data_IF_754021223434
#
_entry.id   IF_754021223434
#
_cell.length_a   1.000
_cell.length_b   1.000
_cell.length_c   1.000
_cell.angle_alpha   90.00
_cell.angle_beta   90.00
_cell.angle_gamma   90.00
#
_symmetry.space_group_name_H-M   'P 1'
#
loop_
_entity.id
_entity.type
_entity.pdbx_description
1 polymer ?
#
# COMPACT_ATOMS: atom_id res chain seq x y z
N UNK A 1 2.14 14.40 -25.32
CA UNK A 1 1.51 13.11 -24.57
C UNK A 1 0.15 13.35 -24.66
N UNK A 2 -0.21 14.24 -23.66
CA UNK A 2 -1.83 14.43 -23.58
C UNK A 2 -2.48 14.41 -24.95
N UNK A 3 -2.28 15.09 -25.95
CA UNK A 3 -2.88 14.93 -27.10
C UNK A 3 -2.97 13.71 -27.62
N UNK A 4 -1.81 12.89 -27.95
CA UNK A 4 -1.53 11.56 -28.17
C UNK A 4 -2.27 10.29 -27.11
N UNK A 5 -2.68 10.57 -25.95
CA UNK A 5 -3.32 9.85 -25.41
C UNK A 5 -4.78 10.47 -25.48
N UNK A 6 -4.98 10.89 -26.19
CA UNK A 6 -6.79 11.57 -26.37
C UNK A 6 -7.14 10.89 -27.81
N UNK A 7 -5.53 10.98 -28.81
CA UNK A 7 -6.06 10.15 -29.98
C UNK A 7 -6.14 8.88 -29.31
N UNK A 8 -5.55 8.04 -28.97
CA UNK A 8 -5.97 6.28 -29.08
C UNK A 8 -7.44 6.36 -28.42
N UNK A 9 -7.82 7.37 -27.07
CA UNK A 9 -8.85 7.07 -26.23
C UNK A 9 -10.26 7.57 -28.04
N UNK A 10 -10.10 8.58 -28.43
CA UNK A 10 -11.04 8.77 -29.12
C UNK A 10 -11.22 7.93 -30.73
N UNK A 11 -10.15 7.09 -31.24
CA UNK A 11 -9.79 6.40 -31.66
C UNK A 11 -9.93 5.06 -31.77
N UNK A 12 -10.07 4.56 -30.23
CA UNK A 12 -10.45 3.28 -29.60
C UNK A 12 -9.03 2.61 -30.32
N UNK A 13 -7.89 2.49 -30.48
CA UNK A 13 -6.23 2.70 -29.97
C UNK A 13 -6.08 1.32 -29.43
N UNK A 14 -6.63 -0.14 -29.40
CA UNK A 14 -6.08 -0.68 -28.57
C UNK A 14 -5.32 -1.49 -28.63
N UNK A 15 -4.47 -2.56 -27.87
CA UNK A 15 -3.57 -3.57 -27.94
C UNK A 15 -4.43 -4.62 -26.96
N UNK A 16 -4.85 -5.97 -27.64
CA UNK A 16 -5.19 -7.19 -26.42
C UNK A 16 -6.27 -6.85 -25.83
N UNK A 17 -7.48 -5.13 -26.26
CA UNK A 17 -8.15 -5.04 -25.51
C UNK A 17 -7.88 -4.35 -24.62
N UNK A 18 -6.58 -2.88 -24.38
CA UNK A 18 -6.09 -2.89 -23.07
C UNK A 18 -5.73 -1.60 -24.03
N UNK A 19 -5.85 -0.28 -23.62
CA UNK A 19 -5.51 1.22 -24.06
C UNK A 19 -3.77 1.20 -23.63
N UNK A 20 -3.03 1.02 -24.00
CA UNK A 20 -1.26 1.56 -23.91
C UNK A 20 -0.69 2.56 -24.08
N UNK A 21 0.26 3.08 -22.60
CA UNK A 21 0.83 4.27 -22.72
C UNK A 21 1.91 3.93 -23.53
N UNK A 22 2.47 3.02 -24.25
CA UNK A 22 3.44 2.81 -24.80
C UNK A 22 3.10 3.13 -26.44
N UNK A 23 2.02 2.55 -26.88
CA UNK A 23 0.95 3.79 -28.54
C UNK A 23 1.36 4.83 -28.49
N UNK A 24 1.02 5.84 -27.30
CA UNK A 24 1.43 7.12 -27.82
C UNK A 24 2.74 7.61 -27.83
N UNK A 25 3.62 7.07 -26.83
CA UNK A 25 4.98 7.22 -27.10
C UNK A 25 5.31 6.29 -28.74
N UNK A 26 4.80 5.64 -29.49
CA UNK A 26 5.36 5.59 -30.21
C UNK A 26 4.84 6.10 -31.50
N UNK A 27 3.56 6.81 -30.99
CA UNK A 27 2.68 7.78 -32.45
C UNK A 27 3.85 9.07 -32.38
N UNK A 28 4.35 9.34 -30.95
CA UNK A 28 5.30 10.35 -30.67
C UNK A 28 6.24 10.37 -31.14
N UNK A 29 7.23 9.12 -31.15
CA UNK A 29 8.14 9.00 -32.06
C UNK A 29 8.36 8.75 -33.81
N UNK A 30 6.86 8.71 -33.85
CA UNK A 30 7.07 8.45 -35.64
C UNK A 30 6.54 10.07 -36.09
N UNK A 31 6.20 11.06 -34.93
CA UNK A 31 6.14 12.43 -35.75
C UNK A 31 7.19 13.29 -35.40
N UNK A 32 8.48 12.93 -34.95
CA UNK A 32 9.64 13.06 -34.89
C UNK A 32 9.74 13.84 -33.41
N UNK A 33 9.03 13.32 -32.40
CA UNK A 33 9.23 13.84 -31.23
C UNK A 33 10.91 13.03 -30.43
N UNK A 34 11.98 13.50 -30.24
CA UNK A 34 13.02 12.69 -29.49
C UNK A 34 12.71 12.54 -27.66
N UNK A 35 12.44 11.36 -27.54
CA UNK A 35 12.84 11.18 -26.39
C UNK A 35 14.21 10.77 -25.78
N UNK A 36 14.67 11.59 -24.37
CA UNK A 36 15.85 10.65 -24.05
C UNK A 36 15.89 9.93 -22.57
N UNK A 37 16.71 9.05 -22.46
CA UNK A 37 16.69 7.97 -21.27
C UNK A 37 16.61 8.89 -20.10
N UNK A 38 15.96 8.89 -18.38
CA UNK A 38 16.52 9.46 -18.09
C UNK A 38 17.38 8.13 -17.22
N UNK A 39 17.83 8.50 -15.84
CA UNK A 39 18.39 7.62 -14.73
C UNK A 39 17.27 7.59 -13.76
N UNK A 40 16.81 6.12 -13.39
CA UNK A 40 16.23 5.69 -12.39
C UNK A 40 16.89 4.92 -10.99
N UNK A 41 16.94 5.61 -10.01
CA UNK A 41 17.89 5.13 -9.02
C UNK A 41 17.24 3.49 -8.15
N UNK A 42 15.90 4.08 -7.94
CA UNK A 42 15.06 3.04 -7.44
C UNK A 42 13.70 2.90 -7.55
N UNK A 43 13.10 1.53 -8.49
CA UNK A 43 12.13 1.37 -8.99
C UNK A 43 11.41 0.01 -8.15
N UNK A 44 10.38 1.18 -7.39
CA UNK A 44 9.17 0.77 -6.65
C UNK A 44 7.45 0.52 -7.21
N UNK A 45 7.33 -1.05 -7.49
CA UNK A 45 6.14 -1.37 -8.09
C UNK A 45 5.23 -1.90 -6.87
N UNK A 46 3.75 -1.66 -7.49
CA UNK A 46 2.58 -2.27 -6.70
C UNK A 46 1.75 -3.03 -7.36
N UNK A 47 2.54 -4.37 -8.20
CA UNK A 47 1.51 -4.73 -8.95
C UNK A 47 1.17 -6.01 -8.61
N UNK A 48 1.52 -6.36 -7.61
CA UNK A 48 1.00 -7.47 -6.77
C UNK A 48 1.25 -7.70 -5.30
N UNK A 49 0.82 -7.79 -3.98
CA UNK A 49 0.94 -8.02 -2.76
C UNK A 49 2.55 -8.06 -2.34
N UNK A 50 2.92 -9.30 -2.94
CA UNK A 50 4.69 -9.04 -2.03
C UNK A 50 4.97 -7.53 -2.64
N UNK A 51 5.24 -7.47 -3.74
CA UNK A 51 6.25 -6.07 -4.06
C UNK A 51 5.47 -4.89 -3.30
N UNK A 52 4.30 -4.89 -3.26
CA UNK A 52 3.76 -3.91 -2.57
C UNK A 52 3.96 -3.91 -1.09
N UNK A 53 3.91 -5.12 -0.07
CA UNK A 53 4.50 -4.77 0.71
C UNK A 53 6.04 -4.81 0.70
N UNK A 54 6.97 -5.36 -0.34
CA UNK A 54 8.21 -4.61 -0.09
C UNK A 54 8.36 -3.45 -0.57
N UNK A 55 7.50 -2.76 -1.44
CA UNK A 55 7.68 -1.18 -1.50
C UNK A 55 7.41 -0.38 -0.35
N UNK A 56 6.45 -1.32 0.50
CA UNK A 56 5.85 -0.16 1.71
C UNK A 56 6.86 -0.24 2.98
N UNK A 57 7.82 -1.35 2.65
CA UNK A 57 9.10 -1.54 3.77
C UNK A 57 10.38 -0.48 3.45
N UNK A 58 10.52 -0.54 2.00
CA UNK A 58 11.44 0.47 1.71
C UNK A 58 10.82 2.13 1.70
N UNK A 59 9.61 2.49 1.74
CA UNK A 59 9.19 3.68 1.26
C UNK A 59 9.21 3.92 3.01
N UNK A 60 8.95 3.12 4.09
CA UNK A 60 8.73 3.31 5.70
C UNK A 60 10.68 3.87 5.93
N UNK A 61 11.35 2.99 5.33
CA UNK A 61 12.64 2.98 5.84
C UNK A 61 13.32 4.79 5.24
N UNK A 62 13.10 5.25 4.04
CA UNK A 62 12.95 6.71 3.28
C UNK A 62 12.37 7.59 4.50
N UNK A 63 11.06 7.30 4.99
CA UNK A 63 10.50 8.18 5.69
C UNK A 63 10.54 8.37 7.28
N UNK A 64 11.34 7.36 7.76
CA UNK A 64 11.65 6.97 9.13
C UNK A 64 11.68 8.26 10.07
N UNK A 65 12.27 9.47 9.69
CA UNK A 65 12.61 10.40 10.38
C UNK A 65 11.32 11.50 10.33
N UNK A 66 10.64 11.02 9.30
CA UNK A 66 8.96 11.74 9.31
C UNK A 66 8.05 11.95 10.45
N UNK A 67 8.10 13.17 10.82
CA UNK A 67 7.13 13.54 12.15
C UNK A 67 5.35 12.81 11.99
N UNK A 68 5.35 13.02 10.49
CA UNK A 68 4.14 12.79 9.85
C UNK A 68 3.91 10.81 9.61
N UNK A 69 4.66 10.02 9.73
CA UNK A 69 4.57 8.69 10.18
C UNK A 69 3.48 8.37 11.45
N UNK A 70 3.27 9.42 12.35
CA UNK A 70 2.47 9.47 13.24
C UNK A 70 1.22 10.09 13.26
N UNK A 71 0.24 9.89 13.22
CA UNK A 71 -0.87 9.98 13.02
C UNK A 71 -1.85 10.82 14.42
N UNK A 72 -2.44 11.41 14.64
CA UNK A 72 -3.95 11.82 15.72
C UNK A 72 -4.62 11.26 16.40
N UNK A 73 -3.97 11.15 17.80
CA UNK A 73 -5.72 10.54 18.50
C UNK A 73 -5.36 9.32 18.25
N UNK A 74 -3.41 8.60 18.58
CA UNK A 74 -3.72 7.36 18.63
C UNK A 74 -3.57 6.59 19.94
N UNK A 75 -4.61 5.57 20.25
CA UNK A 75 -4.98 5.06 21.82
C UNK A 75 -3.42 3.55 21.71
N UNK A 76 -2.84 3.57 23.01
CA UNK A 76 -1.44 2.98 22.73
C UNK A 76 -1.64 2.58 24.12
N UNK A 77 -2.54 1.02 24.38
CA UNK A 77 -2.70 -0.01 25.63
C UNK A 77 -1.92 -1.15 25.66
N UNK A 78 -0.83 -1.18 26.33
CA UNK A 78 -0.15 -2.28 26.67
C UNK A 78 0.19 -3.07 24.96
N UNK A 79 0.68 -2.30 24.61
CA UNK A 79 1.77 -1.96 23.04
C UNK A 79 2.41 -1.43 22.19
N UNK A 80 2.78 -2.26 21.77
CA UNK A 80 4.56 -1.78 21.23
C UNK A 80 4.89 -1.60 19.69
N UNK A 81 5.60 -0.31 19.90
CA UNK A 81 5.83 -0.29 18.31
C UNK A 81 6.97 -0.18 17.68
N UNK A 82 7.45 -1.26 17.15
CA UNK A 82 8.58 -1.04 16.61
C UNK A 82 9.05 -0.62 14.58
N UNK A 83 9.90 0.52 14.90
CA UNK A 83 10.05 1.40 13.44
C UNK A 83 10.81 0.54 12.71
N UNK A 84 11.11 0.92 11.13
CA UNK A 84 9.58 1.75 10.59
C UNK A 84 8.39 1.67 10.44
N UNK A 85 7.30 2.39 11.11
CA UNK A 85 6.16 2.20 10.63
C UNK A 85 5.30 3.36 10.85
N UNK A 86 4.09 3.36 9.66
CA UNK A 86 3.28 4.67 9.70
C UNK A 86 2.15 4.08 10.28
N UNK A 87 1.65 4.97 11.46
CA UNK A 87 0.11 4.56 12.21
C UNK A 87 -0.80 6.00 12.09
N UNK A 88 -1.47 5.80 11.25
CA UNK A 88 -2.77 6.47 11.08
C UNK A 88 -3.39 7.11 12.03
N UNK A 89 -4.12 7.82 12.17
CA UNK A 89 -4.76 9.04 13.20
C UNK A 89 -6.05 8.47 13.59
N UNK A 90 -6.51 8.03 14.76
CA UNK A 90 -7.55 7.27 15.58
C UNK A 90 -7.33 6.30 15.41
N UNK A 91 -5.84 5.94 15.78
CA UNK A 91 -5.60 4.11 15.72
C UNK A 91 -5.95 4.00 16.90
N UNK A 92 -6.65 2.66 17.08
CA UNK A 92 -6.53 2.01 18.54
C UNK A 92 -5.34 0.67 18.72
N UNK A 93 -4.91 0.70 19.66
CA UNK A 93 -3.79 -0.71 19.82
C UNK A 93 -3.65 -0.96 20.86
N UNK A 94 -4.51 -2.49 21.62
CA UNK A 94 -4.77 -3.21 22.54
C UNK A 94 -3.92 -4.46 22.41
N UNK A 95 -3.20 -4.92 23.31
CA UNK A 95 -2.42 -5.95 23.54
C UNK A 95 -1.73 -6.40 22.23
N UNK A 96 -1.44 -5.08 21.18
CA UNK A 96 -0.59 -5.25 19.95
C UNK A 96 1.02 -4.81 20.05
N UNK A 97 1.56 -5.46 19.40
CA UNK A 97 2.98 -5.55 18.82
C UNK A 97 3.13 -5.21 17.00
N UNK A 98 3.59 -4.02 17.21
CA UNK A 98 3.10 -3.45 15.60
C UNK A 98 4.54 -2.82 15.33
N UNK A 99 4.64 -3.53 13.57
CA UNK A 99 6.16 -3.60 13.03
C UNK A 99 7.51 -4.39 13.33
N UNK A 100 8.20 -4.29 12.79
CA UNK A 100 8.71 -2.86 11.51
C UNK A 100 8.05 -2.96 10.63
N UNK A 101 8.25 -2.58 9.83
CA UNK A 101 7.51 -2.44 8.50
C UNK A 101 6.12 -2.01 8.46
N UNK A 102 5.28 -1.81 8.79
CA UNK A 102 4.19 -2.11 9.03
C UNK A 102 3.12 -0.48 8.46
N UNK A 103 2.53 -0.16 7.92
CA UNK A 103 1.38 0.66 7.57
C UNK A 103 0.10 0.06 8.06
N UNK A 104 -0.54 0.96 9.09
CA UNK A 104 -1.43 1.04 9.84
C UNK A 104 -2.56 2.62 9.21
N UNK A 105 -3.37 2.48 8.46
CA UNK A 105 -4.53 3.03 7.66
C UNK A 105 -5.40 3.97 8.95
N UNK A 106 -6.05 5.14 8.62
CA UNK A 106 -6.70 5.89 9.42
C UNK A 106 -7.74 5.06 10.58
N UNK A 107 -8.60 4.93 11.79
CA UNK A 107 -9.46 4.64 12.46
C UNK A 107 -9.02 2.75 12.38
N UNK A 108 -8.07 2.61 12.52
CA UNK A 108 -7.64 1.05 12.23
C UNK A 108 -7.86 0.73 13.88
N UNK A 109 -8.43 -0.36 14.13
CA UNK A 109 -8.14 -1.60 15.61
C UNK A 109 -7.69 -3.01 15.45
N UNK A 110 -6.41 -2.61 16.67
CA UNK A 110 -5.86 -3.98 16.35
C UNK A 110 -5.90 -4.44 17.98
N UNK A 111 -6.26 -5.38 18.23
CA UNK A 111 -6.53 -6.38 19.62
C UNK A 111 -5.93 -7.64 19.46
N UNK A 112 -4.70 -7.49 20.41
CA UNK A 112 -4.54 -9.28 20.70
C UNK A 112 -3.56 -9.48 19.34
N UNK A 113 -2.93 -8.62 18.94
CA UNK A 113 -2.35 -9.35 17.86
C UNK A 113 -0.65 -8.56 17.63
N UNK A 114 0.23 -9.37 16.80
CA UNK A 114 1.35 -9.17 15.83
C UNK A 114 1.41 -9.10 14.70
N UNK A 115 1.71 -7.86 14.25
CA UNK A 115 1.47 -7.64 12.70
C UNK A 115 3.25 -7.14 12.52
N UNK A 116 3.92 -7.83 11.54
CA UNK A 116 4.91 -7.23 10.80
C UNK A 116 5.13 -7.32 9.57
N UNK A 117 5.77 -6.72 8.49
CA UNK A 117 5.72 -6.39 7.32
C UNK A 117 4.51 -6.09 6.66
N UNK A 118 3.07 -5.49 7.34
CA UNK A 118 1.93 -5.69 6.84
C UNK A 118 1.37 -4.13 6.23
N UNK A 119 0.51 -3.87 5.16
CA UNK A 119 -0.15 -3.13 5.31
C UNK A 119 -2.00 -3.23 5.59
N UNK A 120 -2.23 -2.48 6.28
CA UNK A 120 -3.88 -1.83 6.54
C UNK A 120 -4.36 -1.21 6.71
N UNK A 121 -5.25 -0.91 5.20
CA UNK A 121 -5.79 0.30 4.96
C UNK A 121 -7.00 0.45 6.15
N UNK A 122 -7.66 1.87 5.89
CA UNK A 122 -8.66 2.85 6.73
C UNK A 122 -9.57 2.09 7.26
N UNK A 123 -10.14 1.71 8.60
CA UNK A 123 -11.40 1.66 9.62
C UNK A 123 -11.63 0.24 9.55
N UNK A 124 -10.09 -0.68 9.24
CA UNK A 124 -10.03 -1.87 9.27
C UNK A 124 -10.08 -2.59 10.94
N UNK A 125 -10.07 -3.28 11.35
CA UNK A 125 -10.14 -4.34 12.74
C UNK A 125 -9.84 -5.65 12.29
N UNK A 126 -8.73 -5.99 13.34
CA UNK A 126 -7.90 -6.80 13.20
C UNK A 126 -7.79 -7.68 14.72
N UNK A 127 -7.82 -8.76 15.30
CA UNK A 127 -7.87 -9.60 16.11
C UNK A 127 -7.34 -10.78 16.23
N UNK A 128 -6.58 -10.98 17.15
CA UNK A 128 -6.38 -12.78 18.10
C UNK A 128 -5.82 -13.09 16.89
N UNK A 129 -4.37 -12.56 16.37
CA UNK A 129 -3.99 -13.12 15.48
C UNK A 129 -2.37 -12.21 15.44
N UNK A 130 -1.11 -13.53 14.54
CA UNK A 130 -0.09 -12.71 13.81
C UNK A 130 0.24 -12.80 12.84
N UNK A 131 0.12 -11.77 11.99
CA UNK A 131 0.62 -11.30 10.52
C UNK A 131 1.58 -10.82 9.98
N UNK A 132 2.15 -11.64 9.01
CA UNK A 132 3.18 -11.43 8.04
C UNK A 132 3.03 -11.02 7.22
N UNK A 133 3.69 -10.09 6.09
CA UNK A 133 3.43 -9.57 5.00
C UNK A 133 2.22 -9.84 4.54
N UNK A 134 1.73 -9.17 4.61
CA UNK A 134 -0.31 -8.97 4.71
C UNK A 134 -0.27 -7.29 4.02
N UNK A 135 -1.42 -7.84 3.19
CA UNK A 135 -2.07 -6.61 2.64
C UNK A 135 -3.74 -6.40 2.76
N UNK A 136 -4.14 -5.84 3.68
CA UNK A 136 -5.92 -5.58 4.08
C UNK A 136 -6.32 -4.48 3.45
N UNK A 137 -7.42 -5.25 2.93
CA UNK A 137 -7.99 -3.69 2.33
C UNK A 137 -9.28 -2.79 3.67
N UNK A 138 -9.55 -1.78 3.29
CA UNK A 138 -10.61 -0.62 4.17
C UNK A 138 -11.54 -1.49 4.64
N UNK A 139 -12.12 -1.01 5.85
CA UNK A 139 -13.37 -1.69 5.86
C UNK A 139 -13.46 -3.17 6.61
N UNK A 140 -12.20 -3.85 6.47
CA UNK A 140 -11.78 -5.05 6.98
C UNK A 140 -11.99 -5.69 7.98
N UNK A 141 -13.13 -6.74 8.16
CA UNK A 141 -12.55 -7.53 9.89
C UNK A 141 -11.70 -8.58 9.63
N UNK A 142 -10.96 -8.79 10.52
CA UNK A 142 -10.36 -9.95 10.64
C UNK A 142 -9.99 -10.77 12.08
N UNK A 143 -10.24 -11.82 12.49
CA UNK A 143 -10.81 -12.31 13.79
C UNK A 143 -9.84 -13.73 13.49
N UNK A 144 -9.03 -14.33 14.77
CA UNK A 144 -8.73 -15.45 14.11
C UNK A 144 -7.07 -15.90 13.68
N UNK A 145 -6.17 -16.99 13.70
CA UNK A 145 -5.31 -17.28 13.49
C UNK A 145 -4.77 -17.59 11.99
N UNK A 146 -4.63 -16.87 11.30
CA UNK A 146 -4.27 -16.09 10.11
C UNK A 146 -2.62 -16.01 10.15
N UNK A 147 -1.61 -16.35 9.03
CA UNK A 147 -0.47 -15.38 9.12
C UNK A 147 0.12 -14.60 8.29
N UNK A 148 -0.55 -14.61 6.50
CA UNK A 148 0.07 -13.82 5.73
C UNK A 148 -1.58 -14.18 4.70
N UNK A 149 -1.93 -13.05 4.94
CA UNK A 149 -3.62 -12.55 4.34
C UNK A 149 -3.06 -11.60 2.72
N UNK A 150 -4.14 -11.77 1.73
CA UNK A 150 -4.67 -10.54 1.21
C UNK A 150 -6.18 -10.63 0.65
N UNK A 151 -6.34 -9.12 1.36
CA UNK A 151 -8.07 -8.98 1.68
C UNK A 151 -8.26 -7.98 1.11
N UNK A 152 -9.32 -7.88 0.05
CA UNK A 152 -9.71 -6.92 -0.62
C UNK A 152 -10.84 -5.92 0.87
N UNK A 153 -11.21 -4.48 0.14
CA UNK A 153 -12.38 -3.93 0.95
C UNK A 153 -13.49 -4.56 1.43
N UNK A 154 -13.59 -3.79 2.54
CA UNK A 154 -15.09 -4.90 3.10
C UNK A 154 -14.82 -6.01 3.54
N UNK A 155 -14.03 -7.37 3.20
CA UNK A 155 -13.52 -8.31 3.56
C UNK A 155 -13.69 -8.77 5.37
N UNK A 156 -14.36 -10.06 5.46
CA UNK A 156 -14.63 -10.23 6.48
C UNK A 156 -14.05 -11.85 7.04
N UNK A 157 -13.28 -12.06 8.19
CA UNK A 157 -12.59 -13.45 8.70
C UNK A 157 -13.18 -13.65 10.31
N UNK A 158 -13.58 -14.57 10.38
CA UNK A 158 -13.86 -14.73 11.74
C UNK A 158 -13.33 -16.13 12.33
#
# INVERSE_FOLDING_TARGET
LRSELKHILDNKIMDKGEYQLTDALSSMLKQGKVFKPGTVNDWMDCGNKAITVETNSKMLGYLKNLPELRGKNVTIENSEIIEPCFIGSNVVLKNAKIGPNVSLGDHCIVENATIVGSLIQTHSTIKNITLNDSMIGNQAHVDGNWTSLSLGDYSRMD
#
